data_IF_244220233619
#
_entry.id   IF_244220233619
#
_cell.length_a   1.000
_cell.length_b   1.000
_cell.length_c   1.000
_cell.angle_alpha   90.00
_cell.angle_beta   90.00
_cell.angle_gamma   90.00
#
_symmetry.space_group_name_H-M   'P 1'
#
loop_
_entity.id
_entity.type
_entity.pdbx_description
1 polymer ?
#
# COMPACT_ATOMS: atom_id res chain seq x y z
N UNK A 1 -13.14 -20.64 -38.84
CA UNK A 1 -11.79 -20.71 -37.59
C UNK A 1 -13.25 -19.79 -37.20
N UNK A 2 -12.93 -21.17 -36.08
CA UNK A 2 -13.33 -20.56 -34.41
C UNK A 2 -11.89 -19.51 -33.79
N UNK A 3 -12.13 -18.51 -33.62
CA UNK A 3 -11.00 -18.20 -32.72
C UNK A 3 -11.72 -18.59 -31.60
N UNK A 4 -10.40 -18.93 -31.25
CA UNK A 4 -10.46 -19.45 -29.38
C UNK A 4 -10.51 -18.47 -28.86
N UNK A 5 -11.44 -18.08 -28.28
CA UNK A 5 -11.42 -16.63 -27.45
C UNK A 5 -10.27 -16.89 -26.04
N UNK A 6 -9.61 -16.60 -26.42
CA UNK A 6 -8.84 -16.62 -25.62
C UNK A 6 -8.96 -16.14 -23.90
N UNK A 7 -9.88 -17.36 -23.24
CA UNK A 7 -10.55 -16.94 -21.66
C UNK A 7 -9.64 -16.17 -21.27
N UNK A 8 -10.29 -15.12 -20.72
CA UNK A 8 -9.87 -14.14 -19.93
C UNK A 8 -9.98 -14.00 -18.41
N UNK A 9 -10.35 -15.04 -17.76
CA UNK A 9 -10.46 -15.26 -16.68
C UNK A 9 -9.00 -14.53 -15.32
N UNK A 10 -9.91 -14.36 -14.48
CA UNK A 10 -9.12 -13.32 -13.44
C UNK A 10 -7.94 -13.87 -12.96
N UNK A 11 -7.29 -15.34 -12.81
CA UNK A 11 -6.34 -15.83 -13.14
C UNK A 11 -5.32 -16.07 -13.95
N UNK A 12 -5.64 -15.64 -15.23
CA UNK A 12 -4.58 -15.71 -16.33
C UNK A 12 -4.50 -14.27 -16.70
N UNK A 13 -5.75 -13.22 -16.11
CA UNK A 13 -4.77 -11.57 -16.22
C UNK A 13 -3.79 -11.73 -15.27
N UNK A 14 -4.38 -12.44 -14.05
CA UNK A 14 -3.37 -12.05 -12.97
C UNK A 14 -1.63 -12.88 -13.11
N UNK A 15 -1.89 -13.94 -13.35
CA UNK A 15 -0.96 -14.73 -13.89
C UNK A 15 0.29 -14.02 -15.03
N UNK A 16 -0.10 -13.27 -15.92
CA UNK A 16 -0.18 -12.74 -16.90
C UNK A 16 0.68 -11.18 -17.10
N UNK A 17 0.14 -10.49 -15.59
CA UNK A 17 0.80 -9.62 -15.22
C UNK A 17 2.45 -9.34 -15.42
N UNK A 18 2.61 -7.90 -16.09
CA UNK A 18 4.51 -7.56 -16.21
C UNK A 18 4.42 -6.89 -15.00
N UNK A 19 3.68 -6.90 -13.80
CA UNK A 19 4.36 -6.36 -12.52
C UNK A 19 4.99 -7.18 -12.04
N UNK A 20 5.32 -6.85 -11.05
CA UNK A 20 6.74 -7.49 -9.98
C UNK A 20 5.79 -7.80 -8.76
N UNK A 21 5.77 -6.78 -8.29
CA UNK A 21 4.44 -6.73 -6.68
C UNK A 21 3.32 -7.52 -7.06
N UNK A 22 3.36 -8.62 -6.13
CA UNK A 22 1.71 -9.26 -5.63
C UNK A 22 0.17 -8.11 -6.26
N UNK A 23 0.83 -7.49 -5.39
CA UNK A 23 -0.46 -6.64 -5.34
C UNK A 23 -0.78 -5.57 -6.58
N UNK A 24 0.61 -5.32 -7.08
CA UNK A 24 0.55 -4.26 -8.40
C UNK A 24 -0.33 -5.81 -9.52
N UNK A 25 0.40 -6.76 -9.59
CA UNK A 25 -0.67 -7.48 -10.36
C UNK A 25 -1.67 -7.70 -10.12
N UNK A 26 -2.48 -8.16 -8.98
CA UNK A 26 -3.39 -8.36 -8.56
C UNK A 26 -4.25 -7.28 -8.78
N UNK A 27 -4.21 -5.88 -9.28
CA UNK A 27 -4.51 -4.85 -8.95
C UNK A 27 -4.30 -4.52 -10.63
N UNK A 28 -3.98 -5.15 -11.21
CA UNK A 28 -3.88 -4.49 -12.72
C UNK A 28 -4.75 -5.96 -13.44
N UNK A 29 -4.91 -7.12 -13.10
CA UNK A 29 -5.89 -8.02 -12.91
C UNK A 29 -7.54 -7.62 -12.82
N UNK A 30 -7.37 -7.20 -11.43
CA UNK A 30 -8.74 -6.09 -11.14
C UNK A 30 -8.98 -5.37 -12.21
N UNK A 31 -8.15 -4.10 -12.68
CA UNK A 31 -8.77 -3.20 -13.28
C UNK A 31 -8.70 -3.26 -15.23
N UNK A 32 -8.17 -4.40 -15.51
CA UNK A 32 -8.31 -5.01 -16.74
C UNK A 32 -9.76 -5.37 -17.37
N UNK A 33 -9.56 -4.43 -18.62
CA UNK A 33 -11.34 -4.66 -19.57
C UNK A 33 -10.57 -5.84 -20.59
N UNK A 34 -11.83 -6.79 -20.48
CA UNK A 34 -11.79 -7.86 -21.35
C UNK A 34 -13.34 -8.00 -21.77
N UNK A 35 -13.28 -8.84 -23.11
CA UNK A 35 -14.48 -8.68 -23.77
C UNK A 35 -15.03 -10.12 -23.18
N UNK A 36 -14.72 -11.07 -22.05
CA UNK A 36 -15.87 -11.52 -21.46
C UNK A 36 -16.39 -10.82 -20.15
N UNK A 37 -16.14 -9.63 -19.76
CA UNK A 37 -16.87 -9.23 -19.09
C UNK A 37 -18.68 -8.79 -19.48
N UNK A 38 -19.10 -8.87 -20.61
CA UNK A 38 -20.19 -9.36 -21.96
C UNK A 38 -20.83 -10.28 -20.97
N UNK A 39 -19.93 -10.95 -20.19
CA UNK A 39 -21.29 -11.97 -19.93
C UNK A 39 -21.77 -12.33 -18.49
N UNK A 40 -21.76 -10.84 -17.98
CA UNK A 40 -22.52 -10.17 -16.92
C UNK A 40 -23.13 -8.93 -16.91
N UNK A 41 -23.19 -9.10 -18.20
CA UNK A 41 -24.21 -7.79 -18.80
C UNK A 41 -25.67 -8.25 -17.98
N UNK A 42 -26.20 -8.94 -17.91
CA UNK A 42 -27.67 -9.28 -17.47
C UNK A 42 -27.71 -9.46 -15.92
N UNK A 43 -26.67 -9.91 -15.20
CA UNK A 43 -26.66 -9.51 -13.52
C UNK A 43 -26.24 -8.13 -13.44
N UNK A 44 -25.76 -6.99 -14.05
CA UNK A 44 -24.97 -5.71 -13.41
C UNK A 44 -25.87 -5.12 -14.27
N UNK A 45 -26.61 -4.43 -15.51
CA UNK A 45 -26.98 -3.73 -15.73
C UNK A 45 -28.29 -4.10 -15.44
N UNK A 46 -28.55 -4.46 -14.25
CA UNK A 46 -30.41 -4.09 -13.67
C UNK A 46 -29.48 -3.14 -11.89
N UNK A 47 -28.47 -2.78 -11.98
CA UNK A 47 -27.61 -2.46 -10.71
C UNK A 47 -28.13 -1.37 -10.15
N UNK A 48 -28.64 -1.36 -8.89
CA UNK A 48 -29.47 -0.19 -8.35
C UNK A 48 -28.47 0.61 -7.68
N UNK A 49 -27.60 2.61 -7.98
CA UNK A 49 -26.62 2.87 -7.75
C UNK A 49 -26.99 4.60 -7.79
N UNK A 50 -26.23 5.17 -7.42
CA UNK A 50 -26.00 6.31 -8.00
C UNK A 50 -25.18 6.71 -9.44
N UNK A 51 -25.89 7.81 -9.81
CA UNK A 51 -24.22 8.12 -11.18
C UNK A 51 -23.03 8.50 -10.65
N UNK A 52 -22.30 8.07 -11.55
CA UNK A 52 -22.42 7.99 -12.82
C UNK A 52 -22.85 5.74 -12.65
N UNK A 53 -24.24 5.30 -13.47
CA UNK A 53 -24.66 4.64 -13.29
C UNK A 53 -23.46 3.61 -14.26
N UNK A 54 -22.97 3.87 -15.49
CA UNK A 54 -22.53 2.94 -16.79
C UNK A 54 -21.31 3.02 -15.91
N UNK A 55 -20.28 3.44 -15.16
CA UNK A 55 -19.25 3.06 -14.31
C UNK A 55 -19.24 2.07 -13.51
N UNK A 56 -20.22 2.34 -12.70
CA UNK A 56 -20.79 1.23 -11.66
C UNK A 56 -21.03 -0.10 -12.61
N UNK A 57 -21.51 -0.11 -13.53
CA UNK A 57 -21.98 -1.71 -14.10
C UNK A 57 -20.59 -1.87 -14.90
N UNK A 58 -19.58 -1.37 -15.06
CA UNK A 58 -17.91 -2.02 -15.26
C UNK A 58 -17.28 -2.27 -13.94
N UNK A 59 -17.91 -2.12 -13.27
CA UNK A 59 -17.11 -2.33 -11.40
C UNK A 59 -17.49 -3.04 -11.56
N UNK A 60 -19.69 -3.86 -11.30
CA UNK A 60 -20.49 -4.97 -11.12
C UNK A 60 -19.30 -5.97 -11.87
N UNK A 61 -19.09 -5.83 -13.75
CA UNK A 61 -18.72 -6.50 -14.28
C UNK A 61 -17.51 -7.40 -13.74
N UNK A 62 -16.09 -6.64 -13.60
CA UNK A 62 -14.96 -6.68 -12.69
C UNK A 62 -15.43 -7.60 -11.44
N UNK A 63 -15.87 -7.02 -10.81
CA UNK A 63 -16.65 -7.79 -9.39
C UNK A 63 -16.57 -9.21 -9.19
N UNK A 64 -18.08 -9.55 -10.39
CA UNK A 64 -18.42 -11.12 -10.40
C UNK A 64 -17.11 -11.82 -11.18
N UNK A 65 -16.21 -10.79 -11.94
CA UNK A 65 -15.12 -12.09 -12.62
C UNK A 65 -14.36 -12.48 -11.58
N UNK A 66 -13.65 -11.19 -10.84
CA UNK A 66 -13.18 -11.51 -9.52
C UNK A 66 -13.93 -12.72 -8.45
N UNK A 67 -14.98 -12.55 -8.55
CA UNK A 67 -15.99 -13.81 -7.25
C UNK A 67 -15.69 -15.02 -8.16
N UNK A 68 -16.09 -15.04 -9.54
CA UNK A 68 -16.20 -16.19 -9.96
C UNK A 68 -14.34 -17.16 -9.47
N UNK A 69 -13.34 -16.20 -9.48
CA UNK A 69 -11.67 -16.93 -9.24
C UNK A 69 -11.49 -16.92 -8.05
N UNK A 70 -12.19 -16.35 -7.03
CA UNK A 70 -12.54 -16.08 -5.58
C UNK A 70 -12.43 -17.86 -5.15
N UNK A 71 -13.13 -18.22 -5.60
CA UNK A 71 -13.21 -20.28 -5.03
C UNK A 71 -11.94 -20.71 -5.77
N UNK A 72 -10.47 -20.49 -6.73
CA UNK A 72 -9.69 -21.10 -6.51
C UNK A 72 -8.51 -20.27 -6.11
N UNK A 73 -8.96 -19.33 -5.04
CA UNK A 73 -7.69 -18.32 -5.03
C UNK A 73 -7.41 -18.71 -3.23
N UNK A 74 -8.27 -19.07 -2.88
CA UNK A 74 -8.53 -19.62 -1.31
C UNK A 74 -7.92 -21.46 -1.12
N UNK A 75 -6.51 -21.56 -1.23
CA UNK A 75 -5.82 -22.56 -0.84
C UNK A 75 -5.79 -22.09 1.02
N UNK A 76 -5.33 -22.99 1.63
CA UNK A 76 -5.80 -22.25 3.46
C UNK A 76 -4.07 -22.29 3.07
N UNK A 77 -3.08 -22.58 2.63
CA UNK A 77 -1.83 -22.18 2.75
C UNK A 77 -1.56 -20.99 2.59
N UNK A 78 -2.62 -19.74 1.77
CA UNK A 78 -2.05 -18.82 1.57
C UNK A 78 -1.47 -17.89 2.54
N UNK A 79 -0.03 -16.79 2.49
CA UNK A 79 0.47 -16.19 3.30
C UNK A 79 -0.57 -15.19 3.98
N UNK A 80 -1.19 -14.25 2.78
CA UNK A 80 -1.94 -13.81 2.75
C UNK A 80 -3.33 -13.49 2.44
N UNK A 81 -4.41 -12.99 3.10
CA UNK A 81 -6.02 -12.36 2.76
C UNK A 81 -6.04 -11.71 1.50
N UNK A 82 -6.25 -12.12 0.36
CA UNK A 82 -6.27 -11.39 -1.04
C UNK A 82 -7.80 -11.26 -0.98
N UNK A 83 -8.56 -11.47 0.03
CA UNK A 83 -9.85 -10.95 0.24
C UNK A 83 -9.84 -9.45 0.74
N UNK A 84 -8.44 -9.24 1.65
CA UNK A 84 -8.34 -7.62 2.07
C UNK A 84 -7.92 -6.86 0.71
N UNK A 85 -6.92 -7.42 0.09
CA UNK A 85 -6.60 -6.55 -1.55
C UNK A 85 -7.55 -6.18 -2.51
N UNK A 86 -8.82 -6.93 -2.07
CA UNK A 86 -9.59 -6.94 -3.09
C UNK A 86 -11.02 -5.46 -2.49
N UNK A 87 -10.85 -5.88 -1.01
CA UNK A 87 -11.80 -5.08 -0.70
C UNK A 87 -11.21 -3.45 -0.50
N UNK A 88 -10.30 -3.30 0.01
CA UNK A 88 -9.63 -1.87 -0.39
C UNK A 88 -9.16 -1.58 -2.37
N UNK A 89 -9.55 -2.23 -3.05
CA UNK A 89 -9.64 -2.14 -4.37
C UNK A 89 -10.73 -1.42 -4.59
N UNK A 90 -11.95 -2.49 -4.32
CA UNK A 90 -13.22 -2.02 -4.63
C UNK A 90 -13.15 -0.43 -3.53
N UNK A 91 -13.33 -0.07 -3.05
CA UNK A 91 -13.53 1.22 -1.77
C UNK A 91 -12.57 2.21 -2.53
N UNK A 92 -10.99 1.96 -3.21
CA UNK A 92 -10.77 2.85 -4.03
C UNK A 92 -11.23 2.70 -4.84
N UNK A 93 -12.09 2.05 -5.73
CA UNK A 93 -12.41 2.20 -6.76
C UNK A 93 -14.02 3.27 -7.00
N UNK A 94 -14.84 2.77 -5.92
CA UNK A 94 -16.05 3.68 -5.44
C UNK A 94 -15.62 5.15 -5.34
N UNK A 95 -14.28 5.68 -4.01
CA UNK A 95 -14.10 7.11 -3.61
C UNK A 95 -13.83 7.51 -5.34
N UNK A 96 -13.10 6.57 -6.09
CA UNK A 96 -12.43 7.71 -7.68
C UNK A 96 -13.87 7.67 -8.36
N UNK A 97 -14.65 7.17 -8.27
CA UNK A 97 -16.21 6.89 -9.17
C UNK A 97 -16.69 8.34 -8.91
N UNK A 98 -17.37 8.31 -6.94
CA UNK A 98 -17.67 9.12 -6.32
C UNK A 98 -17.61 10.00 -5.77
N UNK A 99 -16.39 10.49 -5.69
CA UNK A 99 -15.42 11.50 -5.10
C UNK A 99 -14.99 10.66 -3.50
N UNK A 100 -14.28 11.10 -2.75
CA UNK A 100 -14.11 10.29 -1.61
C UNK A 100 -14.27 11.35 -0.34
N UNK A 101 -15.14 12.01 -0.53
CA UNK A 101 -16.38 12.87 0.02
C UNK A 101 -17.79 12.73 0.38
N UNK A 102 -18.16 11.66 -1.02
CA UNK A 102 -19.39 11.69 -1.05
C UNK A 102 -20.01 10.10 -0.40
N UNK A 103 -19.89 9.90 0.57
CA UNK A 103 -20.03 8.34 2.04
C UNK A 103 -21.27 8.61 1.58
N UNK A 104 -22.11 8.80 1.46
CA UNK A 104 -23.83 8.33 0.99
C UNK A 104 -23.61 7.35 -0.36
N UNK A 105 -22.90 7.99 -1.32
CA UNK A 105 -22.81 6.90 -2.91
C UNK A 105 -22.09 5.91 -2.63
N UNK A 106 -21.09 6.14 -1.87
CA UNK A 106 -19.88 5.11 -1.69
C UNK A 106 -20.65 3.97 -0.89
N UNK A 107 -21.75 4.19 -0.29
CA UNK A 107 -21.84 3.13 0.86
C UNK A 107 -23.57 2.86 -0.08
N UNK A 108 -23.91 3.19 -0.90
CA UNK A 108 -24.96 2.90 -1.94
C UNK A 108 -24.52 1.91 -3.15
N UNK A 109 -23.63 2.33 -3.13
CA UNK A 109 -22.70 1.54 -4.56
C UNK A 109 -21.84 0.40 -3.97
N UNK A 110 -21.20 0.24 -2.78
CA UNK A 110 -20.92 -0.74 -2.22
C UNK A 110 -22.02 -1.72 -1.52
N UNK A 111 -23.07 -1.29 -1.18
CA UNK A 111 -24.44 -2.04 -0.89
C UNK A 111 -24.85 -2.79 -2.13
N UNK A 112 -24.59 -1.99 -3.20
CA UNK A 112 -25.33 -2.91 -4.13
C UNK A 112 -24.41 -3.97 -5.16
N UNK A 113 -23.34 -3.82 -4.48
CA UNK A 113 -22.13 -4.59 -5.32
C UNK A 113 -22.52 -6.16 -4.29
N UNK A 114 -22.93 -5.43 -2.40
CA UNK A 114 -22.82 -6.82 -1.88
C UNK A 114 -24.17 -7.82 -2.36
N UNK A 115 -25.49 -6.54 -2.55
CA UNK A 115 -26.13 -7.43 -3.25
C UNK A 115 -26.28 -8.64 -4.05
N UNK A 116 -24.79 -8.06 -5.11
CA UNK A 116 -24.55 -9.12 -6.61
C UNK A 116 -23.79 -10.72 -5.79
N UNK A 117 -23.25 -9.95 -4.62
CA UNK A 117 -22.89 -11.24 -3.72
C UNK A 117 -23.77 -11.73 -3.22
N UNK A 118 -24.76 -11.83 -2.17
CA UNK A 118 -25.92 -11.99 -2.53
C UNK A 118 -26.17 -12.84 -3.62
N UNK A 119 -27.59 -13.35 -3.98
CA UNK A 119 -27.78 -13.57 -5.50
C UNK A 119 -26.72 -14.52 -6.54
N UNK A 120 -25.47 -14.76 -6.14
CA UNK A 120 -25.13 -16.06 -6.64
C UNK A 120 -25.33 -17.04 -6.12
N UNK A 121 -25.82 -18.06 -6.88
CA UNK A 121 -26.72 -19.25 -6.74
C UNK A 121 -26.20 -19.86 -4.98
N UNK A 122 -27.10 -19.88 -4.31
CA UNK A 122 -27.35 -20.06 -2.85
C UNK A 122 -26.56 -21.06 -2.21
N UNK A 123 -26.39 -22.51 -2.88
CA UNK A 123 -25.81 -23.74 -2.59
C UNK A 123 -24.15 -23.38 -2.40
N UNK A 124 -23.73 -22.35 -3.01
CA UNK A 124 -22.25 -21.22 -3.58
C UNK A 124 -21.79 -20.28 -2.86
N UNK A 125 -22.95 -19.90 -1.49
CA UNK A 125 -22.58 -18.97 -0.78
C UNK A 125 -22.71 -19.49 0.95
N UNK A 126 -23.13 -20.61 0.65
CA UNK A 126 -22.55 -21.66 2.42
C UNK A 126 -21.44 -22.45 2.12
N UNK A 127 -20.49 -21.85 1.23
CA UNK A 127 -19.13 -22.76 1.20
C UNK A 127 -18.02 -21.53 1.87
N UNK A 128 -17.19 -22.36 2.60
CA UNK A 128 -16.43 -21.79 3.80
C UNK A 128 -15.39 -20.48 3.05
N UNK A 129 -15.11 -21.05 1.69
CA UNK A 129 -14.37 -20.19 0.74
C UNK A 129 -14.73 -19.21 -0.15
N UNK A 130 -15.85 -19.50 -0.10
CA UNK A 130 -16.65 -18.24 -0.87
C UNK A 130 -16.56 -17.12 -0.05
N UNK A 131 -17.36 -17.35 1.64
CA UNK A 131 -17.41 -16.26 2.67
C UNK A 131 -16.33 -15.80 2.96
N UNK A 132 -15.23 -16.19 2.51
CA UNK A 132 -13.80 -15.29 2.21
C UNK A 132 -13.73 -13.84 1.66
N UNK A 133 -14.40 -14.37 0.59
CA UNK A 133 -14.77 -13.37 -0.75
C UNK A 133 -15.93 -12.15 -0.56
N UNK A 134 -16.37 -12.12 0.85
CA UNK A 134 -17.02 -11.32 1.40
C UNK A 134 -17.12 -10.10 1.05
N UNK A 135 -17.35 -8.69 0.41
CA UNK A 135 -17.13 -7.52 0.49
C UNK A 135 -17.14 -7.09 2.37
N UNK A 136 -15.94 -6.98 2.70
CA UNK A 136 -16.06 -5.78 3.76
C UNK A 136 -16.56 -4.55 3.87
N UNK A 137 -18.12 -4.37 4.40
CA UNK A 137 -18.54 -3.29 4.56
C UNK A 137 -17.84 -1.96 5.43
N UNK A 138 -17.25 -2.45 6.55
CA UNK A 138 -16.18 -2.02 7.90
C UNK A 138 -15.24 -0.89 7.67
N UNK A 139 -14.83 -0.80 5.68
CA UNK A 139 -14.34 -0.05 5.19
C UNK A 139 -14.09 0.93 4.97
N UNK A 140 -15.88 1.08 4.91
CA UNK A 140 -16.31 2.51 4.69
C UNK A 140 -16.02 3.33 5.63
N UNK A 141 -16.20 2.70 7.27
CA UNK A 141 -15.93 3.71 8.45
C UNK A 141 -14.52 3.75 8.73
N UNK A 142 -13.46 3.50 8.37
CA UNK A 142 -12.29 3.59 8.49
C UNK A 142 -11.34 5.18 7.96
N UNK A 143 -11.66 6.21 8.65
CA UNK A 143 -10.79 7.10 7.69
C UNK A 143 -9.64 7.58 7.40
N UNK A 144 -8.31 6.45 7.82
CA UNK A 144 -7.49 5.79 7.48
C UNK A 144 -7.04 4.74 6.61
N UNK A 145 -8.34 4.37 5.98
CA UNK A 145 -8.44 3.16 5.01
C UNK A 145 -7.27 3.48 3.92
N UNK A 146 -6.51 4.52 3.18
CA UNK A 146 -6.02 4.49 2.46
C UNK A 146 -4.35 4.13 2.93
N UNK A 147 -4.04 4.82 4.22
CA UNK A 147 -2.54 3.92 4.73
C UNK A 147 -2.87 2.66 5.22
N UNK A 148 -3.78 2.13 5.49
CA UNK A 148 -3.98 0.39 5.95
C UNK A 148 -4.14 0.19 4.86
N UNK A 149 -4.64 0.48 3.33
CA UNK A 149 -4.64 -0.40 2.10
C UNK A 149 -2.68 -0.25 1.94
N UNK A 150 -1.87 1.06 2.03
CA UNK A 150 -0.54 0.74 1.59
C UNK A 150 -0.31 0.20 2.52
N UNK A 151 -0.17 -0.34 4.12
CA UNK A 151 0.13 -1.28 4.74
C UNK A 151 0.27 -2.28 4.22
N UNK A 152 -0.99 -2.90 3.85
CA UNK A 152 -1.46 -4.42 3.60
C UNK A 152 -1.19 -4.33 2.03
N UNK A 153 -0.95 -3.60 1.42
CA UNK A 153 0.18 -3.75 0.01
C UNK A 153 1.35 -4.38 -0.09
N UNK A 154 1.93 -3.56 0.92
CA UNK A 154 3.22 -3.67 1.82
C UNK A 154 3.42 -4.92 2.15
N UNK A 155 2.95 -5.42 3.34
CA UNK A 155 2.58 -6.76 4.09
C UNK A 155 2.70 -7.67 2.98
N UNK A 156 1.68 -7.44 2.14
CA UNK A 156 1.69 -8.62 0.57
C UNK A 156 2.75 -8.79 0.01
N UNK A 157 3.33 -7.61 -0.60
CA UNK A 157 4.65 -7.30 -1.05
C UNK A 157 6.20 -7.59 -0.72
N UNK A 158 6.19 -7.80 0.70
CA UNK A 158 7.13 -7.50 1.27
C UNK A 158 8.00 -9.10 1.26
N UNK A 159 7.64 -10.13 0.75
CA UNK A 159 8.32 -11.09 0.38
C UNK A 159 9.95 -10.52 -1.09
N UNK A 160 8.65 -10.24 -1.95
CA UNK A 160 9.10 -9.51 -2.99
C UNK A 160 10.49 -8.56 -3.39
N UNK A 161 10.00 -7.76 -2.25
CA UNK A 161 10.73 -6.49 -1.80
C UNK A 161 12.16 -6.93 -1.10
N UNK A 162 11.55 -7.42 -0.23
CA UNK A 162 12.91 -8.50 0.54
C UNK A 162 13.84 -8.87 -0.18
N UNK A 163 13.51 -9.78 -0.87
CA UNK A 163 14.63 -10.88 -1.77
C UNK A 163 15.32 -9.78 -2.97
N UNK A 164 14.66 -8.77 -3.44
CA UNK A 164 15.23 -8.21 -4.27
C UNK A 164 16.26 -7.49 -3.79
N UNK A 165 15.74 -6.47 -2.36
CA UNK A 165 16.41 -5.89 -1.85
C UNK A 165 18.25 -6.68 -1.23
N UNK A 166 17.68 -8.14 -1.00
CA UNK A 166 19.10 -9.05 -0.72
C UNK A 166 20.13 -9.15 -1.54
N UNK A 167 19.00 -9.30 -2.64
CA UNK A 167 19.76 -10.41 -3.86
C UNK A 167 20.11 -9.16 -5.12
N UNK A 168 19.52 -8.31 -5.11
CA UNK A 168 19.37 -7.95 -6.78
C UNK A 168 19.29 -6.02 -6.14
N UNK A 169 20.01 -5.12 -6.16
CA UNK A 169 19.54 -4.01 -5.58
C UNK A 169 21.05 -3.11 -5.33
N UNK A 170 21.66 -3.22 -6.73
CA UNK A 170 23.05 -2.60 -6.65
C UNK A 170 22.29 -0.49 -6.73
N UNK A 171 21.44 0.17 -7.09
CA UNK A 171 21.20 1.01 -7.21
C UNK A 171 20.30 1.29 -5.80
N UNK A 172 20.02 0.50 -5.09
CA UNK A 172 19.33 0.79 -3.66
C UNK A 172 17.67 0.99 -4.03
N UNK A 173 17.13 0.82 -5.25
CA UNK A 173 15.67 0.88 -5.64
C UNK A 173 14.58 0.05 -4.26
N UNK A 174 15.20 -1.16 -4.32
CA UNK A 174 14.21 -1.69 -3.44
C UNK A 174 14.26 -1.74 -1.71
N UNK A 175 15.75 -1.59 -1.25
CA UNK A 175 15.67 -0.66 0.02
C UNK A 175 15.38 0.56 0.31
N UNK A 176 15.31 1.83 -0.90
CA UNK A 176 14.47 2.66 -0.67
C UNK A 176 12.96 2.36 -0.02
N UNK A 177 12.50 1.59 -1.38
CA UNK A 177 10.75 1.24 -0.90
C UNK A 177 10.47 1.02 0.25
N UNK A 178 11.05 0.32 0.76
CA UNK A 178 10.66 -0.56 2.20
C UNK A 178 11.19 0.77 3.38
N UNK A 179 12.17 1.23 2.40
CA UNK A 179 12.27 2.42 3.53
C UNK A 179 11.58 3.58 3.61
N UNK A 180 10.70 4.20 2.80
CA UNK A 180 9.82 5.01 2.40
C UNK A 180 8.38 4.28 3.48
N UNK A 181 8.63 3.40 4.06
CA UNK A 181 7.13 2.56 4.45
C UNK A 181 7.24 3.44 6.09
N UNK A 182 8.66 3.69 6.91
CA UNK A 182 8.66 4.53 8.09
C UNK A 182 7.77 4.70 8.54
N UNK A 183 7.13 6.13 8.11
CA UNK A 183 6.47 6.97 8.59
C UNK A 183 4.44 6.47 8.51
N UNK A 184 4.94 5.11 7.55
CA UNK A 184 3.56 4.41 8.04
C UNK A 184 3.35 3.80 9.26
N UNK A 185 4.65 3.10 9.27
CA UNK A 185 4.46 1.95 10.27
C UNK A 185 4.32 2.92 11.82
N UNK A 186 5.16 3.97 11.68
CA UNK A 186 4.91 5.23 12.58
C UNK A 186 3.65 5.88 13.09
N UNK A 187 2.66 5.87 11.71
CA UNK A 187 1.32 6.27 12.31
C UNK A 187 0.88 4.90 12.97
N UNK A 188 0.64 3.98 12.67
CA UNK A 188 0.48 2.85 13.02
C UNK A 188 0.40 2.33 14.50
N UNK A 189 2.10 2.68 14.67
CA UNK A 189 2.29 2.62 16.26
C UNK A 189 1.62 3.08 16.94
N UNK A 190 1.33 4.50 16.88
CA UNK A 190 0.59 5.71 17.66
C UNK A 190 -0.86 5.06 17.58
N UNK A 191 -1.57 5.07 16.44
CA UNK A 191 -3.16 4.17 16.59
C UNK A 191 -3.05 3.02 17.21
N UNK A 192 -2.15 2.28 17.29
CA UNK A 192 -2.66 0.97 18.07
C UNK A 192 -2.25 0.90 19.33
N UNK A 193 -1.56 2.01 19.72
CA UNK A 193 -1.00 2.11 20.99
C UNK A 193 -1.50 3.16 22.48
N UNK A 194 -2.54 3.21 23.18
CA UNK A 194 -2.93 1.73 23.52
C UNK A 194 -3.54 0.86 22.68
N UNK A 195 -3.85 -0.78 22.79
CA UNK A 195 -4.56 -1.55 22.04
C UNK A 195 -6.03 -0.65 21.78
N UNK A 196 -6.50 0.13 20.51
CA UNK A 196 -7.80 0.82 20.76
C UNK A 196 -8.31 0.30 19.37
N UNK A 197 -9.83 -0.30 19.68
CA UNK A 197 -10.77 -0.64 18.75
C UNK A 197 -10.51 -0.44 16.89
N UNK A 198 -9.66 0.89 17.13
CA UNK A 198 -9.52 1.09 15.41
C UNK A 198 -8.47 0.49 14.84
N UNK A 199 -7.36 0.04 15.81
CA UNK A 199 -6.26 -1.20 15.12
C UNK A 199 -6.57 -2.10 13.82
N UNK A 200 -6.23 -2.34 12.83
CA UNK A 200 -5.77 -3.16 11.68
C UNK A 200 -5.98 -4.40 12.08
N UNK A 201 -6.80 -5.40 12.13
CA UNK A 201 -6.34 -6.66 12.73
C UNK A 201 -5.70 -7.36 12.37
N UNK A 202 -4.87 -7.03 11.18
CA UNK A 202 -4.05 -7.70 10.44
C UNK A 202 -2.37 -6.60 10.62
N UNK A 203 -2.35 -5.92 11.39
CA UNK A 203 -1.45 -4.94 12.32
C UNK A 203 -0.68 -6.03 12.90
N UNK A 204 -0.62 -6.75 13.12
CA UNK A 204 0.06 -7.38 14.58
C UNK A 204 1.05 -8.25 13.94
N UNK A 205 0.71 -8.75 12.74
CA UNK A 205 1.19 -9.57 11.44
C UNK A 205 1.94 -8.86 10.91
N UNK A 206 1.96 -7.59 10.16
CA UNK A 206 2.93 -6.50 9.62
C UNK A 206 4.27 -6.42 11.10
N UNK A 207 4.13 -6.33 12.26
CA UNK A 207 4.94 -5.83 12.72
C UNK A 207 6.71 -6.14 12.65
N UNK A 208 6.42 -7.50 12.15
CA UNK A 208 7.94 -7.93 11.92
C UNK A 208 8.31 -7.83 10.51
N UNK A 209 7.71 -6.65 9.66
CA UNK A 209 8.41 -5.91 8.54
C UNK A 209 8.39 -4.81 8.19
N UNK A 210 8.58 -4.47 10.04
CA UNK A 210 8.64 -3.03 9.86
C UNK A 210 10.17 -2.67 9.34
N UNK A 211 10.16 -2.01 8.93
CA UNK A 211 11.68 -1.02 8.44
C UNK A 211 12.64 -1.05 8.75
N UNK A 212 12.64 -0.22 10.59
CA UNK A 212 13.58 -0.76 11.45
C UNK A 212 13.85 -1.56 11.82
N UNK A 213 12.85 -2.61 11.84
CA UNK A 213 13.66 -4.52 11.97
C UNK A 213 14.61 -5.22 10.84
N UNK A 214 13.83 -4.05 9.33
CA UNK A 214 14.44 -5.20 8.91
C UNK A 214 15.94 -4.70 7.57
N UNK A 215 15.61 -3.27 7.15
CA UNK A 215 16.75 -2.63 6.92
C UNK A 215 18.35 -3.09 6.90
N UNK A 216 18.68 -2.93 8.53
CA UNK A 216 20.13 -3.49 8.68
C UNK A 216 20.70 -5.00 8.09
N UNK A 217 19.24 -5.59 7.46
CA UNK A 217 19.78 -7.07 6.85
C UNK A 217 20.24 -7.00 5.15
N UNK A 218 19.65 -5.51 4.39
CA UNK A 218 19.48 -5.53 3.18
C UNK A 218 20.96 -4.95 2.53
N UNK A 219 21.19 -5.32 1.36
CA UNK A 219 21.95 -5.23 0.83
C UNK A 219 22.81 -3.84 0.40
N UNK A 220 22.31 -2.98 0.47
CA UNK A 220 22.67 -1.38 0.39
C UNK A 220 22.44 -0.71 2.09
N UNK A 221 22.58 -1.04 2.89
CA UNK A 221 22.23 -0.84 4.36
C UNK A 221 23.55 0.11 4.50
N UNK A 222 24.69 -0.43 4.28
CA UNK A 222 26.07 0.19 4.46
C UNK A 222 26.30 1.26 3.43
N UNK A 223 25.91 1.03 2.56
CA UNK A 223 25.89 2.55 1.85
C UNK A 223 25.19 3.23 1.84
N UNK A 224 23.96 3.41 1.98
CA UNK A 224 23.09 4.42 2.41
C UNK A 224 23.60 4.98 4.00
N UNK A 225 23.82 4.01 4.70
CA UNK A 225 24.26 5.06 5.85
C UNK A 225 25.77 5.58 6.01
N UNK A 226 26.80 5.11 5.33
CA UNK A 226 27.28 6.18 4.84
C UNK A 226 27.39 7.66 3.74
N UNK A 227 26.52 7.53 3.15
CA UNK A 227 26.18 8.60 2.14
C UNK A 227 25.89 9.54 3.19
N UNK A 228 24.78 8.86 3.86
CA UNK A 228 23.46 9.53 5.34
C UNK A 228 25.14 10.33 6.01
N UNK A 229 25.76 9.77 6.51
CA UNK A 229 27.21 10.23 7.27
C UNK A 229 27.43 11.44 6.68
N UNK A 230 28.35 11.25 5.68
CA UNK A 230 28.74 12.31 4.64
C UNK A 230 28.10 13.56 4.46
N UNK A 231 26.51 13.21 3.92
CA UNK A 231 25.71 14.35 3.76
C UNK A 231 25.41 15.05 5.29
N UNK A 232 25.64 14.54 6.41
CA UNK A 232 25.39 14.76 7.21
C UNK A 232 26.88 15.86 8.41
N UNK A 233 28.17 15.46 7.64
CA UNK A 233 28.98 15.92 8.03
C UNK A 233 28.96 17.13 6.95
N UNK A 234 28.64 17.47 5.30
CA UNK A 234 28.85 18.49 4.87
C UNK A 234 28.01 19.46 5.42
N UNK A 235 26.87 19.41 6.14
CA UNK A 235 25.71 19.92 6.21
C UNK A 235 26.41 21.14 7.58
N UNK A 236 27.09 20.55 8.49
CA UNK A 236 28.03 21.13 9.91
C UNK A 236 28.88 22.35 9.14
N UNK A 237 28.24 23.03 9.51
CA UNK A 237 28.92 24.61 8.98
C UNK A 237 30.14 24.75 9.74
N UNK A 238 31.26 25.03 8.67
CA UNK A 238 32.67 25.09 9.16
C UNK A 238 33.06 26.17 9.88
N UNK A 239 32.50 25.93 11.58
CA UNK A 239 33.14 26.88 12.76
C UNK A 239 34.61 26.68 13.04
N UNK A 240 35.28 27.41 12.67
CA UNK A 240 36.99 27.50 13.19
C UNK A 240 37.70 26.76 12.27
N UNK A 241 38.77 26.93 11.87
CA UNK A 241 39.85 27.84 12.45
C UNK A 241 40.27 29.10 11.41
N UNK A 242 40.12 30.36 11.56
CA UNK A 242 40.62 31.81 11.38
C UNK A 242 41.71 32.24 12.81
N UNK A 243 42.54 32.02 13.31
CA UNK A 243 43.35 32.37 14.67
C UNK A 243 45.07 32.07 13.74
N UNK A 244 45.24 32.57 12.95
CA UNK A 244 46.65 32.62 12.89
C UNK A 244 47.15 34.45 13.79
N UNK A 245 46.84 34.43 14.75
CA UNK A 245 47.61 35.02 15.34
C UNK A 245 49.33 35.35 15.09
N UNK A 246 49.71 36.01 14.45
CA UNK A 246 51.21 36.01 14.26
C UNK A 246 51.82 36.85 15.29
N UNK A 247 53.07 36.23 16.39
CA UNK A 247 53.94 37.51 17.14
C UNK A 247 54.05 37.89 16.45
N UNK A 248 54.29 39.06 17.12
CA UNK A 248 55.52 40.04 17.17
C UNK A 248 55.71 40.87 18.44
N UNK A 249 56.32 40.98 19.29
CA UNK A 249 57.08 41.51 20.63
C UNK A 249 57.02 42.62 19.78
N UNK A 250 56.89 43.93 20.68
CA UNK A 250 57.83 44.95 21.10
C UNK A 250 57.43 45.79 22.03
N UNK A 251 58.58 45.81 22.79
CA UNK A 251 58.51 46.63 24.31
C UNK A 251 58.26 48.09 23.94
N UNK A 252 57.78 48.90 25.18
CA UNK A 252 57.82 50.14 24.99
C UNK A 252 56.61 50.33 26.23
N UNK A 253 57.32 50.76 27.37
CA UNK A 253 56.89 51.36 28.87
C UNK A 253 56.43 52.80 28.28
N UNK A 254 55.61 52.97 29.03
CA UNK A 254 54.84 54.32 29.94
C UNK A 254 53.74 54.03 31.22
N UNK A 255 53.82 54.59 31.84
CA UNK A 255 53.59 55.07 33.27
C UNK A 255 52.22 55.45 33.15
N UNK A 256 51.45 55.08 34.02
CA UNK A 256 50.22 56.45 34.24
C UNK A 256 48.80 55.52 34.55
N UNK A 257 48.68 55.70 36.10
CA UNK A 257 48.09 55.85 37.23
C UNK A 257 46.28 56.73 37.08
N UNK A 258 45.20 55.89 38.00
CA UNK A 258 44.36 56.58 38.08
C UNK A 258 42.88 56.36 36.81
N UNK A 259 41.62 56.50 37.75
CA UNK A 259 41.26 56.45 39.14
C UNK A 259 39.36 55.83 38.22
N UNK A 260 38.76 55.19 39.18
CA UNK A 260 37.20 55.47 39.13
C UNK A 260 36.48 56.19 38.32
N UNK A 261 35.73 55.69 38.13
CA UNK A 261 34.08 55.49 39.00
C UNK A 261 33.33 54.46 37.81
#
# INVERSE_FOLDING_TARGET
MSSQVKSTDFYKLFSNSSKELFSEKFYEAMNNDSSDLSKYDNECNDIHVHDPKDEMIKICKKYLRYLEYCKLLHDENSRYDVSILFNYWLYSILTLIYGANNTDKIITGFSALQLKWTYLDYYRKNEPHYLKCKPNFEIVNQNDWDKRKKLYDYYVDYDTLSTMAKSFDDDCEYYNKIEEKKSLYEYFEKECSPPRKNCPEFYEKCKEYKPENVLSKLLCHEKIARERADAQAAERPDTMEHTSGTGQETYGTYIGNWARN
#
